data_IF_621532985936
#
_entry.id   IF_621532985936
#
_cell.length_a   1.000
_cell.length_b   1.000
_cell.length_c   1.000
_cell.angle_alpha   90.00
_cell.angle_beta   90.00
_cell.angle_gamma   90.00
#
_symmetry.space_group_name_H-M   'P 1'
#
loop_
_entity.id
_entity.type
_entity.pdbx_description
1 polymer ?
#
# COMPACT_ATOMS: atom_id res chain seq x y z
N UNK A 1 22.78 -8.18 4.45
CA UNK A 1 22.19 -6.71 5.28
C UNK A 1 20.77 -6.72 4.89
N UNK A 2 19.81 -6.01 5.68
CA UNK A 2 17.83 -5.97 6.05
C UNK A 2 17.72 -4.02 5.95
N UNK A 3 17.59 -3.66 4.82
CA UNK A 3 16.64 -2.17 4.68
C UNK A 3 15.36 -2.39 5.98
N UNK A 4 15.04 -1.41 6.64
CA UNK A 4 14.25 -1.08 7.95
C UNK A 4 13.30 0.17 6.91
N UNK A 5 12.43 0.54 7.42
CA UNK A 5 11.88 1.34 7.78
C UNK A 5 12.04 2.40 8.63
N UNK A 6 12.53 3.92 8.26
CA UNK A 6 12.63 4.85 9.54
C UNK A 6 11.33 5.95 9.55
N UNK A 7 11.11 6.66 8.48
CA UNK A 7 10.11 7.41 8.53
C UNK A 7 8.80 7.15 8.21
N UNK A 8 7.85 7.95 7.52
CA UNK A 8 6.50 7.93 7.37
C UNK A 8 5.77 9.76 7.14
N UNK A 9 5.53 9.87 6.35
CA UNK A 9 4.81 11.46 5.97
C UNK A 9 4.13 11.42 5.24
N UNK A 10 3.29 12.58 5.07
CA UNK A 10 2.21 12.58 3.52
C UNK A 10 3.00 14.26 3.58
N UNK A 11 3.66 14.03 1.89
CA UNK A 11 4.09 15.10 1.32
C UNK A 11 2.47 16.31 0.77
N UNK A 12 1.63 15.57 0.28
CA UNK A 12 0.55 16.11 -0.12
C UNK A 12 -0.91 15.81 0.56
N UNK A 13 -1.65 15.96 0.23
CA UNK A 13 -3.17 15.73 0.48
C UNK A 13 -3.23 14.21 0.03
N UNK A 14 -2.63 13.22 -1.15
CA UNK A 14 -3.01 12.39 -1.46
C UNK A 14 -1.75 11.30 -1.34
N UNK A 15 -0.66 11.60 -1.17
CA UNK A 15 0.67 10.91 -1.25
C UNK A 15 1.47 10.54 0.47
N UNK A 16 1.75 9.62 0.13
CA UNK A 16 2.82 9.06 1.56
C UNK A 16 3.96 9.09 1.10
N UNK A 17 5.25 9.28 1.90
CA UNK A 17 6.12 9.08 0.91
C UNK A 17 7.31 8.11 2.66
N UNK A 18 7.77 7.24 1.97
CA UNK A 18 8.32 6.32 3.30
C UNK A 18 9.94 6.62 3.50
N UNK A 19 10.45 6.85 4.17
CA UNK A 19 11.99 7.10 4.43
C UNK A 19 12.78 5.73 4.73
N UNK A 20 13.65 5.14 4.20
CA UNK A 20 14.24 3.89 4.78
C UNK A 20 15.67 3.82 5.20
N UNK A 21 16.30 3.28 5.85
CA UNK A 21 17.63 3.01 6.48
C UNK A 21 18.86 3.51 5.54
N UNK A 22 18.40 2.90 4.38
CA UNK A 22 19.62 2.76 2.73
C UNK A 22 19.54 4.60 2.74
N UNK A 23 18.79 5.10 3.20
CA UNK A 23 18.09 6.62 3.03
C UNK A 23 17.78 6.35 1.28
N UNK A 24 17.03 5.22 1.15
CA UNK A 24 16.35 5.46 -0.54
C UNK A 24 14.56 6.15 0.32
N UNK A 25 13.99 6.42 -0.98
CA UNK A 25 12.75 6.98 -0.59
C UNK A 25 11.30 6.58 -1.48
N UNK A 26 10.43 5.84 -1.26
CA UNK A 26 9.20 5.57 -2.06
C UNK A 26 8.00 6.30 -1.23
N UNK A 27 7.04 6.67 -3.10
CA UNK A 27 6.13 7.57 -2.59
C UNK A 27 5.29 6.48 -2.74
N UNK A 28 3.60 6.91 -1.97
CA UNK A 28 2.42 5.79 -2.23
C UNK A 28 1.64 6.69 -2.11
N UNK A 29 0.67 6.46 -3.24
CA UNK A 29 -1.13 7.21 -3.30
C UNK A 29 -1.87 6.43 -2.55
N UNK A 30 -2.55 7.30 -1.13
CA UNK A 30 -3.27 7.23 -0.51
C UNK A 30 -3.94 6.53 -0.31
N UNK A 31 -4.71 6.91 -1.33
CA UNK A 31 -6.02 5.98 -2.76
C UNK A 31 -5.93 4.92 -3.10
N UNK A 32 -4.71 4.65 -3.38
CA UNK A 32 -4.90 2.93 -4.25
C UNK A 32 -4.14 2.38 -3.12
N UNK A 33 -3.50 2.58 -1.91
CA UNK A 33 -3.47 1.64 -0.46
C UNK A 33 -4.85 1.28 0.50
N UNK A 34 -5.72 3.06 0.37
CA UNK A 34 -6.78 2.43 0.91
C UNK A 34 -7.53 1.10 0.05
N UNK A 35 -7.91 1.22 -1.47
CA UNK A 35 -8.23 0.23 -2.30
C UNK A 35 -7.86 -1.37 -2.01
N UNK A 36 -6.37 -1.56 -1.77
CA UNK A 36 -5.79 -2.46 -1.46
C UNK A 36 -5.78 -3.26 0.02
N UNK A 37 -5.92 -2.46 0.41
CA UNK A 37 -6.57 -2.61 2.29
C UNK A 37 -8.28 -3.38 2.58
N UNK A 38 -8.82 -3.11 1.14
CA UNK A 38 -10.34 -3.46 1.57
C UNK A 38 -10.28 -4.57 0.46
N UNK A 39 -9.83 -4.88 -0.43
CA UNK A 39 -9.19 -5.93 -0.70
C UNK A 39 -8.82 -6.97 -0.06
N UNK A 40 -8.13 -6.69 0.71
CA UNK A 40 -7.51 -7.68 1.72
C UNK A 40 -8.37 -8.34 3.37
N UNK A 41 -9.53 -7.11 3.24
CA UNK A 41 -10.56 -8.06 4.21
C UNK A 41 -11.70 -8.78 3.79
N UNK A 42 -11.60 -9.19 2.25
CA UNK A 42 -12.63 -9.65 1.47
C UNK A 42 -12.36 -11.61 0.71
N UNK A 43 -11.31 -12.07 1.62
CA UNK A 43 -11.40 -13.33 1.36
C UNK A 43 -12.67 -14.51 2.34
N UNK A 44 -13.43 -14.26 1.48
CA UNK A 44 -14.12 -14.98 0.77
C UNK A 44 -13.98 -15.19 -0.63
N UNK A 45 -13.25 -16.23 -1.05
CA UNK A 45 -13.10 -16.83 -2.37
C UNK A 45 -13.82 -16.33 -3.30
N UNK A 46 -13.67 -15.57 -3.94
CA UNK A 46 -14.33 -15.07 -5.05
C UNK A 46 -15.00 -16.56 -6.23
N UNK A 47 -16.55 -16.95 -5.64
CA UNK A 47 -16.98 -18.08 -6.48
C UNK A 47 -16.51 -17.52 -7.76
N UNK A 48 -15.88 -18.31 -8.92
CA UNK A 48 -16.00 -17.97 -9.85
C UNK A 48 -17.64 -18.61 -10.58
N UNK A 49 -18.42 -17.11 -10.62
CA UNK A 49 -19.73 -17.06 -10.83
C UNK A 49 -19.19 -16.58 -12.62
N UNK A 50 -18.59 -17.58 -13.20
CA UNK A 50 -18.59 -17.57 -14.66
C UNK A 50 -20.19 -17.49 -15.18
N UNK A 51 -20.81 -16.52 -15.36
CA UNK A 51 -21.80 -16.63 -16.61
C UNK A 51 -21.60 -17.36 -17.75
N UNK A 52 -22.70 -18.62 -17.32
CA UNK A 52 -22.50 -19.45 -18.77
C UNK A 52 -22.68 -18.56 -20.04
#
# INVERSE_FOLDING_TARGET
>A
MSVKLVNIGLIDDETIMVEFSDQSYAAFSVTELLILQRAKKTSEPLEPNLPN
#
